data_IF_980635563043
#
_entry.id   IF_980635563043
#
_cell.length_a   1.000
_cell.length_b   1.000
_cell.length_c   1.000
_cell.angle_alpha   90.00
_cell.angle_beta   90.00
_cell.angle_gamma   90.00
#
_symmetry.space_group_name_H-M   'P 1'
#
loop_
_entity.id
_entity.type
_entity.pdbx_description
1 polymer ?
#
# COMPACT_ATOMS: atom_id res chain seq x y z
N UNK A 1 -70.54 46.03 -4.50
CA UNK A 1 -69.34 45.42 -4.07
C UNK A 1 -69.75 43.73 -4.36
N UNK A 2 -68.82 43.08 -5.25
CA UNK A 2 -67.47 43.10 -5.94
C UNK A 2 -67.45 42.15 -7.06
N UNK A 3 -66.33 42.39 -8.09
CA UNK A 3 -66.47 41.79 -9.42
C UNK A 3 -66.05 40.70 -9.59
N UNK A 4 -66.57 39.71 -10.47
CA UNK A 4 -66.03 38.36 -11.64
C UNK A 4 -64.78 38.10 -11.96
N UNK A 5 -63.94 36.95 -12.48
CA UNK A 5 -63.21 36.72 -13.48
C UNK A 5 -62.51 34.91 -12.29
N UNK A 6 -62.49 34.28 -13.01
CA UNK A 6 -61.93 33.53 -14.36
C UNK A 6 -60.51 32.95 -15.01
N UNK A 7 -60.23 32.47 -15.05
CA UNK A 7 -58.81 31.68 -15.37
C UNK A 7 -57.44 31.74 -15.28
N UNK A 8 -56.67 30.96 -14.31
CA UNK A 8 -56.05 30.27 -15.19
C UNK A 8 -54.71 28.96 -14.50
N UNK A 9 -55.02 28.40 -14.61
CA UNK A 9 -53.99 26.93 -14.35
C UNK A 9 -52.23 27.48 -14.74
N UNK A 10 -52.01 27.60 -13.28
CA UNK A 10 -50.40 27.64 -13.59
C UNK A 10 -49.83 26.57 -12.41
N UNK A 11 -49.27 25.08 -13.21
CA UNK A 11 -48.28 24.22 -12.91
C UNK A 11 -47.19 24.98 -12.72
N UNK A 12 -46.89 25.20 -11.64
CA UNK A 12 -45.56 25.64 -11.29
C UNK A 12 -44.70 24.23 -11.50
N UNK A 13 -43.76 23.60 -12.25
CA UNK A 13 -42.69 23.16 -12.45
C UNK A 13 -41.59 23.68 -11.48
N UNK A 14 -41.32 23.53 -10.39
CA UNK A 14 -40.69 23.48 -9.43
C UNK A 14 -39.20 22.88 -9.89
N UNK A 15 -38.45 23.12 -10.53
CA UNK A 15 -37.22 22.55 -11.12
C UNK A 15 -36.93 22.50 -9.97
N UNK A 16 -35.97 20.95 -9.65
CA UNK A 16 -35.15 20.50 -8.73
C UNK A 16 -34.00 20.77 -9.45
N UNK A 17 -33.89 21.98 -8.14
CA UNK A 17 -31.97 22.26 -7.50
C UNK A 17 -31.90 21.15 -6.47
N UNK A 18 -31.43 19.31 -6.72
CA UNK A 18 -30.51 19.13 -6.28
C UNK A 18 -29.20 19.54 -5.79
N UNK A 19 -29.12 20.62 -4.99
CA UNK A 19 -27.39 20.78 -4.70
C UNK A 19 -26.98 19.54 -3.91
N UNK A 20 -26.16 19.13 -5.21
CA UNK A 20 -25.31 18.07 -4.66
C UNK A 20 -24.62 18.22 -3.10
N UNK A 21 -24.62 18.16 -2.17
CA UNK A 21 -24.28 17.90 -1.03
C UNK A 21 -22.69 17.60 -1.03
N UNK A 22 -21.95 18.94 -1.63
CA UNK A 22 -20.67 19.12 -1.20
C UNK A 22 -20.50 18.51 0.61
N UNK A 23 -20.13 17.72 0.35
CA UNK A 23 -20.12 17.03 2.57
C UNK A 23 -19.15 18.45 2.92
N UNK A 24 -19.24 19.35 3.65
CA UNK A 24 -19.06 20.17 4.77
C UNK A 24 -17.95 19.30 5.34
N UNK A 25 -16.68 18.89 5.60
CA UNK A 25 -16.40 18.56 6.59
C UNK A 25 -16.68 18.65 8.22
N UNK A 26 -16.52 17.96 9.32
CA UNK A 26 -16.91 18.53 10.29
C UNK A 26 -15.72 18.80 11.43
N UNK A 27 -15.87 19.55 12.10
CA UNK A 27 -14.73 20.01 13.00
C UNK A 27 -14.40 18.39 13.97
N UNK A 28 -15.04 17.66 14.10
CA UNK A 28 -14.96 16.35 14.40
C UNK A 28 -14.16 15.57 13.74
N UNK A 29 -13.96 15.89 12.33
CA UNK A 29 -13.04 15.30 11.38
C UNK A 29 -11.88 15.38 11.33
N UNK A 30 -11.43 17.11 11.33
CA UNK A 30 -10.59 17.28 11.63
C UNK A 30 -9.76 17.38 12.83
N UNK A 31 -10.45 16.88 14.09
CA UNK A 31 -9.77 16.64 15.58
C UNK A 31 -9.56 15.18 15.39
N UNK A 32 -10.25 13.73 14.70
CA UNK A 32 -9.60 12.68 14.53
C UNK A 32 -8.41 12.49 14.32
N UNK A 33 -8.46 13.45 12.35
CA UNK A 33 -7.46 13.34 11.71
C UNK A 33 -5.95 13.83 12.68
N UNK A 34 -5.99 15.08 13.53
CA UNK A 34 -4.93 15.85 14.34
C UNK A 34 -4.55 14.88 15.15
N UNK A 35 -5.19 14.19 16.07
CA UNK A 35 -4.59 13.29 17.15
C UNK A 35 -4.03 12.02 16.33
N UNK A 36 -4.44 11.29 15.30
CA UNK A 36 -4.14 10.14 14.33
C UNK A 36 -2.96 10.85 14.09
N UNK A 37 -2.42 11.89 13.59
CA UNK A 37 -1.36 12.60 13.10
C UNK A 37 -0.21 12.50 14.12
N UNK A 38 -0.69 13.44 15.26
CA UNK A 38 -0.15 13.22 16.51
C UNK A 38 0.22 11.76 16.90
N UNK A 39 -0.14 11.04 16.85
CA UNK A 39 0.33 9.57 17.60
C UNK A 39 1.23 9.41 16.25
N UNK A 40 0.98 9.25 14.77
CA UNK A 40 1.87 8.47 13.89
C UNK A 40 3.16 9.66 14.17
N UNK A 41 2.91 10.77 13.94
CA UNK A 41 4.63 11.66 14.29
C UNK A 41 5.31 11.15 15.26
N UNK A 42 4.57 11.10 16.80
CA UNK A 42 5.63 10.16 17.40
C UNK A 42 6.49 8.98 17.22
N UNK A 43 5.22 8.09 16.88
CA UNK A 43 5.83 6.94 16.47
C UNK A 43 7.02 6.73 15.38
N UNK A 44 7.15 7.46 14.97
CA UNK A 44 7.97 7.48 13.12
C UNK A 44 9.15 8.85 13.68
N UNK A 45 9.22 9.17 14.66
CA UNK A 45 9.76 10.64 15.04
C UNK A 45 9.51 11.66 14.48
N UNK A 46 8.73 12.07 13.50
CA UNK A 46 7.91 12.86 12.72
C UNK A 46 7.72 14.04 13.31
N UNK A 47 7.88 15.38 12.40
CA UNK A 47 7.11 16.56 12.48
C UNK A 47 6.21 16.82 11.81
N UNK A 48 4.99 16.98 12.69
CA UNK A 48 4.15 17.77 11.91
C UNK A 48 4.06 19.01 11.10
N UNK A 49 3.65 19.40 9.64
CA UNK A 49 4.07 20.22 9.08
C UNK A 49 2.70 20.81 8.21
N UNK A 50 2.95 22.20 7.33
CA UNK A 50 1.87 22.50 6.62
C UNK A 50 1.84 21.19 5.52
N UNK A 51 0.81 20.90 5.04
CA UNK A 51 0.58 20.20 3.70
C UNK A 51 0.77 20.99 2.77
N UNK A 52 1.49 20.44 1.48
CA UNK A 52 2.28 21.33 0.31
C UNK A 52 0.50 21.85 -0.53
N UNK A 53 0.40 22.84 -1.14
CA UNK A 53 -0.37 23.31 -1.64
C UNK A 53 -1.34 23.08 -2.78
N UNK A 54 -0.18 21.49 -3.58
CA UNK A 54 -0.37 20.60 -4.62
C UNK A 54 -1.44 19.55 -4.00
N UNK A 55 -1.79 19.22 -2.43
CA UNK A 55 -1.97 18.23 -2.12
C UNK A 55 -3.66 18.43 -2.46
N UNK A 56 -4.10 18.57 -3.22
CA UNK A 56 -5.53 19.56 -3.31
C UNK A 56 -6.37 18.42 -3.35
N UNK A 57 -6.01 16.89 -3.47
CA UNK A 57 -6.86 15.55 -3.99
C UNK A 57 -7.20 15.73 -2.10
N UNK A 58 -7.24 15.90 -1.57
CA UNK A 58 -7.65 15.33 -0.07
C UNK A 58 -8.32 16.78 0.59
N UNK A 59 -9.05 15.56 1.83
CA UNK A 59 -9.77 17.13 1.92
C UNK A 59 -9.15 17.91 3.20
N UNK A 60 -10.29 19.38 3.66
CA UNK A 60 -9.59 20.17 4.47
C UNK A 60 -9.24 19.50 5.76
N UNK A 61 -9.24 18.71 6.37
CA UNK A 61 -9.13 18.28 7.56
C UNK A 61 -7.79 17.21 7.34
N UNK A 62 -7.40 17.08 6.31
CA UNK A 62 -6.04 16.49 6.20
C UNK A 62 -4.66 16.96 7.48
N UNK A 63 -3.75 16.57 7.48
CA UNK A 63 -2.62 16.66 8.15
C UNK A 63 -1.75 15.75 7.53
N UNK A 64 -0.26 16.75 7.82
CA UNK A 64 1.29 16.00 7.04
C UNK A 64 1.98 16.29 8.16
N UNK A 65 3.00 14.73 7.77
CA UNK A 65 3.73 14.85 8.94
C UNK A 65 5.09 14.58 8.09
N UNK A 66 5.97 15.44 7.96
CA UNK A 66 7.58 15.38 7.55
C UNK A 66 8.21 13.99 8.66
N UNK A 67 8.70 13.15 8.04
CA UNK A 67 9.71 11.93 8.53
C UNK A 67 10.91 12.41 7.92
N UNK A 68 11.96 11.89 8.77
CA UNK A 68 13.21 12.24 8.13
C UNK A 68 14.20 10.68 7.49
N UNK A 69 13.35 9.68 7.46
CA UNK A 69 13.30 8.83 6.84
C UNK A 69 13.04 8.13 5.63
N UNK A 70 13.30 7.36 5.02
CA UNK A 70 12.82 6.63 3.59
C UNK A 70 11.36 6.23 3.81
N UNK A 71 10.36 6.26 3.29
CA UNK A 71 9.25 5.50 2.75
C UNK A 71 9.07 4.26 3.67
N UNK A 72 10.13 3.33 3.26
CA UNK A 72 10.22 2.36 4.00
C UNK A 72 10.90 1.73 5.32
N UNK A 73 11.76 2.58 5.48
CA UNK A 73 11.92 2.83 7.10
C UNK A 73 10.48 3.18 7.64
N UNK A 74 10.29 4.33 7.22
CA UNK A 74 8.73 4.84 7.85
C UNK A 74 7.88 4.08 8.56
N UNK A 75 7.50 3.16 6.95
CA UNK A 75 6.48 2.03 7.06
C UNK A 75 6.89 0.64 8.09
N UNK A 76 8.06 0.58 7.99
CA UNK A 76 8.43 -0.71 9.32
C UNK A 76 8.28 0.16 10.44
N UNK A 77 8.66 0.89 11.03
CA UNK A 77 8.00 1.82 12.27
C UNK A 77 7.09 1.84 12.28
N UNK A 78 6.21 2.38 11.44
CA UNK A 78 4.38 2.31 11.73
C UNK A 78 3.57 0.47 12.05
N UNK A 79 4.65 -0.19 10.69
CA UNK A 79 4.06 -1.67 11.07
C UNK A 79 4.77 -2.57 12.32
N UNK A 80 5.25 -2.21 13.35
CA UNK A 80 5.79 -2.41 14.79
C UNK A 80 5.36 -1.76 15.59
N UNK A 81 4.81 -0.58 15.59
CA UNK A 81 4.02 0.02 16.34
C UNK A 81 3.25 -0.79 17.15
N UNK A 82 2.59 -1.01 18.27
CA UNK A 82 1.26 -1.42 19.45
C UNK A 82 0.95 0.27 19.33
N UNK A 83 1.33 1.40 19.50
CA UNK A 83 0.65 2.47 19.88
C UNK A 83 -0.11 3.30 18.53
N UNK A 84 0.07 2.72 17.59
CA UNK A 84 -0.79 3.09 16.25
C UNK A 84 -0.85 1.70 15.41
N UNK A 85 -1.85 0.98 15.71
CA UNK A 85 -1.58 -0.49 14.90
C UNK A 85 -2.44 -0.17 13.66
N UNK A 86 -1.85 -0.12 12.40
CA UNK A 86 -2.28 -0.56 11.08
C UNK A 86 -3.39 -1.53 11.05
N UNK A 87 -4.48 -0.92 10.39
CA UNK A 87 -6.04 -1.88 10.29
C UNK A 87 -5.83 -2.52 9.60
N UNK A 88 -4.92 -2.62 7.71
CA UNK A 88 -4.58 -3.31 7.07
C UNK A 88 -2.57 -3.47 6.57
N UNK A 89 -2.54 -4.03 5.77
CA UNK A 89 -1.20 -4.42 4.98
C UNK A 89 -1.47 -3.21 4.17
N UNK A 90 0.30 -2.21 3.99
CA UNK A 90 0.15 -1.09 2.97
C UNK A 90 -0.09 -1.90 1.45
N UNK A 91 -0.56 -0.81 0.80
CA UNK A 91 -1.22 -1.05 -0.64
C UNK A 91 -1.20 0.33 -1.19
N UNK A 92 -0.33 0.24 -2.91
CA UNK A 92 -0.14 0.91 -3.76
C UNK A 92 -1.51 0.58 -5.02
N UNK A 93 -2.00 2.28 -4.75
CA UNK A 93 -2.73 2.46 -5.72
C UNK A 93 -2.72 2.55 -7.14
N UNK A 94 -3.14 3.30 -8.37
CA UNK A 94 -2.47 3.83 -9.68
C UNK A 94 -0.68 4.38 -9.26
N UNK A 95 -0.30 5.13 -8.59
CA UNK A 95 1.04 5.61 -8.58
C UNK A 95 1.70 4.52 -7.32
N UNK A 96 2.68 3.69 -7.95
CA UNK A 96 3.78 2.64 -7.17
C UNK A 96 4.07 4.04 -6.20
N UNK A 97 4.75 5.00 -6.28
CA UNK A 97 5.13 5.56 -5.57
C UNK A 97 4.81 6.44 -4.02
N UNK A 98 3.32 6.23 -3.96
CA UNK A 98 2.47 6.70 -2.97
C UNK A 98 1.54 5.03 -2.74
N UNK A 99 2.22 4.75 -0.65
CA UNK A 99 1.44 3.39 -0.28
C UNK A 99 0.57 4.16 0.51
N UNK A 100 -0.82 3.37 0.80
CA UNK A 100 -2.03 3.94 2.10
C UNK A 100 -1.45 2.60 2.75
N UNK A 101 -2.16 3.28 3.68
CA UNK A 101 -3.03 2.14 4.96
C UNK A 101 -3.83 2.81 5.91
N UNK A 102 -4.43 2.40 6.97
CA UNK A 102 -5.27 3.66 8.17
C UNK A 102 -4.98 2.91 9.47
N UNK A 103 -5.30 3.86 10.26
CA UNK A 103 -5.30 3.96 11.69
C UNK A 103 -6.41 4.15 12.12
N UNK A 104 -6.70 3.30 13.14
CA UNK A 104 -7.58 3.97 14.13
C UNK A 104 -7.17 4.96 15.14
N UNK A 105 -8.34 5.55 15.31
CA UNK A 105 -8.32 6.75 16.07
C UNK A 105 -10.03 7.38 16.49
N UNK A 106 -10.13 6.74 17.97
CA UNK A 106 -11.37 7.01 18.54
C UNK A 106 -12.45 6.58 18.07
N UNK A 107 -12.75 5.29 17.65
CA UNK A 107 -13.42 4.63 16.80
C UNK A 107 -13.40 4.49 15.49
N UNK A 108 -13.07 6.36 14.91
CA UNK A 108 -13.32 6.60 13.29
C UNK A 108 -11.33 5.97 12.95
N UNK A 109 -11.30 5.58 11.36
CA UNK A 109 -10.70 5.23 11.13
C UNK A 109 -10.18 6.22 9.93
N UNK A 110 -8.54 6.59 9.77
CA UNK A 110 -8.10 7.23 9.66
C UNK A 110 -7.07 7.10 8.25
N UNK A 111 -7.02 7.38 6.86
CA UNK A 111 -6.24 7.16 6.06
C UNK A 111 -4.62 7.60 6.29
N UNK A 112 -3.53 6.85 5.87
CA UNK A 112 -2.19 7.00 5.87
C UNK A 112 -1.75 6.84 4.97
N UNK A 113 -1.57 8.20 4.38
CA UNK A 113 -0.66 8.01 2.39
C UNK A 113 0.81 8.06 3.03
N UNK A 114 1.59 7.57 2.50
CA UNK A 114 3.29 7.62 2.90
C UNK A 114 3.49 8.05 1.40
N UNK A 115 4.39 9.05 0.83
CA UNK A 115 5.48 9.04 -0.17
C UNK A 115 6.78 10.22 0.14
N UNK A 116 7.34 10.49 -1.00
CA UNK A 116 8.33 11.10 -0.67
C UNK A 116 7.88 12.54 -0.58
N UNK A 117 8.66 13.00 0.41
CA UNK A 117 8.61 14.26 0.84
C UNK A 117 9.45 15.43 -0.65
N UNK A 118 8.43 16.39 -0.28
CA UNK A 118 8.43 17.52 -1.53
C UNK A 118 10.43 18.13 -1.65
N UNK A 119 10.98 17.79 -2.26
CA UNK A 119 12.70 18.21 -2.61
C UNK A 119 13.47 17.27 -1.82
N UNK A 120 13.09 16.00 -1.29
CA UNK A 120 13.94 15.39 -0.44
C UNK A 120 13.32 14.00 -0.66
N UNK A 121 14.04 13.08 -1.37
CA UNK A 121 13.69 11.36 -1.91
C UNK A 121 13.58 10.79 -0.96
N UNK A 122 14.96 11.16 0.23
CA UNK A 122 15.15 10.21 1.18
C UNK A 122 14.40 10.28 2.57
N UNK A 123 13.38 11.93 2.56
CA UNK A 123 12.58 12.04 3.79
C UNK A 123 10.87 11.33 2.94
N UNK A 124 10.46 10.83 3.82
CA UNK A 124 9.40 10.49 4.05
C UNK A 124 8.17 12.07 4.13
N UNK A 125 6.59 12.37 3.37
CA UNK A 125 5.66 12.96 3.82
C UNK A 125 4.94 12.04 3.89
N UNK A 126 3.78 12.10 5.21
CA UNK A 126 2.82 11.19 5.41
C UNK A 126 1.79 12.10 5.06
N UNK A 127 1.01 11.73 5.04
CA UNK A 127 -0.85 12.35 4.86
C UNK A 127 -2.06 11.83 5.64
N UNK A 128 -2.11 12.28 6.44
CA UNK A 128 -3.10 11.75 6.92
C UNK A 128 -4.83 12.08 6.76
N UNK A 129 -5.69 11.45 6.53
CA UNK A 129 -6.90 12.14 5.96
C UNK A 129 -8.47 11.52 6.60
N UNK A 130 -9.29 11.99 6.64
CA UNK A 130 -10.44 10.71 6.93
C UNK A 130 -11.01 10.43 5.72
N UNK A 131 -11.32 9.00 5.42
CA UNK A 131 -11.47 8.14 4.62
C UNK A 131 -13.39 8.15 4.32
N UNK A 132 -13.25 8.04 3.00
CA UNK A 132 -14.90 8.02 2.17
C UNK A 132 -15.86 6.87 3.15
N UNK A 133 -16.44 7.38 3.55
CA UNK A 133 -17.79 6.35 4.08
C UNK A 133 -17.67 4.58 3.31
N UNK A 134 -17.75 4.60 2.54
CA UNK A 134 -17.96 3.80 1.27
C UNK A 134 -16.24 2.82 1.64
N UNK A 135 -15.43 3.43 1.85
CA UNK A 135 -14.35 2.55 2.13
C UNK A 135 -14.70 2.02 3.29
N UNK A 136 -14.90 2.92 4.41
CA UNK A 136 -15.01 2.75 5.75
C UNK A 136 -15.88 1.33 5.70
N UNK A 137 -16.72 1.18 4.77
CA UNK A 137 -17.57 -0.21 5.45
C UNK A 137 -17.06 -1.20 4.31
N UNK A 138 -15.88 -1.35 3.30
CA UNK A 138 -15.10 -2.22 2.82
C UNK A 138 -14.41 -2.61 3.75
N UNK A 139 -13.43 -1.62 4.69
CA UNK A 139 -12.86 -2.30 5.73
C UNK A 139 -13.87 -3.00 6.48
N UNK A 140 -14.62 -2.80 7.42
CA UNK A 140 -15.36 -2.99 8.45
C UNK A 140 -16.00 -4.29 7.60
N UNK A 141 -16.30 -4.79 6.72
CA UNK A 141 -16.87 -6.10 5.90
C UNK A 141 -16.34 -7.04 6.35
N UNK A 142 -14.37 -6.28 6.00
CA UNK A 142 -12.87 -7.59 6.14
C UNK A 142 -12.76 -8.13 7.12
N UNK A 143 -13.05 -6.72 8.27
CA UNK A 143 -12.32 -7.57 9.67
C UNK A 143 -13.47 -8.40 10.56
N UNK A 144 -14.65 -8.48 9.74
CA UNK A 144 -15.71 -9.21 10.28
C UNK A 144 -15.77 -10.53 9.69
N UNK A 145 -15.04 -10.49 8.61
CA UNK A 145 -14.44 -11.90 8.35
C UNK A 145 -13.19 -12.94 8.77
N UNK A 146 -13.63 -13.04 10.15
CA UNK A 146 -12.81 -13.84 10.68
C UNK A 146 -13.12 -15.30 9.61
N UNK A 147 -11.58 -15.16 9.66
CA UNK A 147 -11.37 -17.04 9.06
C UNK A 147 -11.50 -18.21 10.51
N UNK A 148 -12.65 -18.46 10.77
CA UNK A 148 -12.91 -20.01 11.15
C UNK A 148 -12.17 -20.94 10.63
N UNK A 149 -11.57 -21.84 10.83
CA UNK A 149 -10.66 -22.50 9.85
C UNK A 149 -11.66 -23.35 9.78
N UNK A 150 -12.41 -24.10 8.41
CA UNK A 150 -13.55 -25.06 8.25
C UNK A 150 -12.74 -25.32 7.73
N UNK A 151 -12.47 -27.32 8.16
CA UNK A 151 -11.95 -28.41 8.06
C UNK A 151 -13.00 -28.81 6.83
N UNK A 152 -12.84 -28.74 5.74
CA UNK A 152 -13.24 -29.67 5.01
C UNK A 152 -12.52 -30.82 4.77
N UNK A 153 -13.18 -32.34 4.82
CA UNK A 153 -12.38 -33.71 4.46
C UNK A 153 -11.23 -33.64 3.40
N UNK A 154 -10.60 -34.39 3.47
CA UNK A 154 -9.52 -34.92 2.13
C UNK A 154 -10.65 -35.76 0.82
N UNK A 155 -10.66 -34.71 -0.25
CA UNK A 155 -10.50 -35.71 -1.00
C UNK A 155 -9.69 -35.76 -2.21
N UNK A 156 -9.40 -37.08 -2.23
CA UNK A 156 -8.51 -38.71 -2.55
C UNK A 156 -8.13 -37.98 -3.96
N UNK A 157 -6.79 -38.12 -4.75
CA UNK A 157 -5.98 -37.68 -5.80
C UNK A 157 -6.29 -38.01 -6.81
N UNK A 158 -6.48 -37.38 -7.92
CA UNK A 158 -6.71 -37.40 -9.33
C UNK A 158 -5.65 -36.30 -9.58
N UNK A 159 -4.30 -37.32 -10.14
CA UNK A 159 -3.27 -37.12 -10.89
C UNK A 159 -2.98 -36.75 -12.32
N UNK A 160 -3.66 -35.73 -12.78
CA UNK A 160 -3.06 -35.11 -14.18
C UNK A 160 -3.06 -33.66 -13.80
N UNK A 161 -1.99 -32.89 -14.28
CA UNK A 161 -1.27 -31.99 -14.66
C UNK A 161 -1.86 -30.82 -13.71
N UNK A 162 -0.76 -30.52 -12.88
CA UNK A 162 -0.77 -29.32 -12.17
C UNK A 162 -0.20 -28.27 -13.16
N UNK A 163 -0.75 -27.48 -13.36
CA UNK A 163 -0.30 -26.42 -14.29
C UNK A 163 -0.02 -25.55 -13.26
N UNK A 164 1.70 -25.18 -13.08
CA UNK A 164 2.17 -24.79 -11.65
C UNK A 164 1.41 -22.66 -12.55
N UNK A 165 1.02 -22.46 -11.50
CA UNK A 165 0.36 -20.98 -12.08
C UNK A 165 1.75 -19.92 -11.52
N UNK A 166 2.40 -19.95 -12.71
CA UNK A 166 3.71 -18.79 -12.46
C UNK A 166 3.39 -17.76 -12.90
N UNK A 167 3.34 -16.72 -12.08
CA UNK A 167 3.10 -14.84 -12.53
C UNK A 167 3.59 -14.94 -13.97
N UNK A 168 3.14 -13.98 -14.78
CA UNK A 168 3.89 -13.77 -16.20
C UNK A 168 4.94 -12.73 -15.84
N UNK A 169 5.98 -13.40 -16.86
CA UNK A 169 7.19 -12.85 -16.70
C UNK A 169 6.78 -11.50 -17.80
N UNK A 170 6.80 -10.25 -17.66
CA UNK A 170 6.78 -9.19 -18.49
C UNK A 170 7.77 -8.32 -19.24
N UNK A 171 8.96 -8.06 -18.40
CA UNK A 171 10.31 -7.68 -18.65
C UNK A 171 11.23 -8.03 -17.94
N UNK A 172 12.96 -7.72 -18.43
CA UNK A 172 13.63 -8.25 -17.43
C UNK A 172 13.76 -6.84 -16.00
N UNK A 173 14.07 -7.64 -15.01
CA UNK A 173 14.03 -6.71 -14.11
C UNK A 173 15.87 -6.44 -13.69
N UNK A 174 16.45 -5.32 -13.35
CA UNK A 174 18.13 -5.30 -13.46
C UNK A 174 17.95 -3.53 -12.17
N UNK A 175 19.07 -3.65 -11.92
CA UNK A 175 19.33 -2.62 -11.32
C UNK A 175 19.82 -1.45 -12.35
N UNK A 176 19.05 -0.27 -12.26
CA UNK A 176 19.17 0.30 -13.46
C UNK A 176 18.95 2.45 -12.71
N UNK A 177 18.86 3.21 -13.61
CA UNK A 177 18.83 4.61 -13.32
C UNK A 177 17.64 5.22 -14.14
N UNK A 178 16.86 5.11 -13.92
CA UNK A 178 16.57 5.11 -12.59
C UNK A 178 15.92 4.04 -12.37
N UNK A 179 15.64 3.44 -10.99
CA UNK A 179 15.75 2.05 -10.21
C UNK A 179 14.46 1.31 -10.92
N UNK A 180 14.84 0.43 -11.97
CA UNK A 180 13.19 0.11 -12.39
C UNK A 180 12.34 -0.21 -11.18
N UNK A 181 10.97 0.15 -11.20
CA UNK A 181 9.63 -0.73 -10.07
C UNK A 181 8.71 -0.50 -11.02
N UNK A 182 7.36 -1.24 -9.59
CA UNK A 182 6.50 -1.77 -10.41
C UNK A 182 6.31 -3.30 -9.55
N UNK A 183 4.84 -3.66 -9.95
CA UNK A 183 4.29 -4.75 -9.18
C UNK A 183 4.79 -6.13 -9.58
N UNK A 184 6.08 -6.49 -11.15
CA UNK A 184 6.51 -7.29 -10.98
C UNK A 184 8.05 -7.58 -10.15
N UNK A 185 8.22 -6.10 -9.96
CA UNK A 185 9.54 -5.92 -8.99
C UNK A 185 8.99 -6.36 -7.25
N UNK A 186 7.89 -6.06 -7.11
CA UNK A 186 7.17 -6.32 -5.85
C UNK A 186 6.64 -7.86 -5.65
N UNK A 187 6.30 -8.32 -6.80
CA UNK A 187 6.47 -10.33 -6.97
C UNK A 187 7.38 -10.66 -6.62
N UNK A 188 8.45 -10.25 -7.47
CA UNK A 188 10.01 -10.52 -7.32
C UNK A 188 10.27 -10.81 -6.31
N UNK A 189 10.21 -9.66 -5.11
CA UNK A 189 11.02 -9.43 -3.71
C UNK A 189 10.08 -10.21 -3.02
N UNK A 190 8.85 -10.22 -3.24
CA UNK A 190 7.84 -11.16 -2.03
C UNK A 190 8.24 -13.04 -2.38
N UNK A 191 8.26 -13.31 -3.76
CA UNK A 191 9.08 -14.48 -3.97
C UNK A 191 10.22 -14.73 -3.19
N UNK A 192 11.42 -14.13 -3.66
CA UNK A 192 12.28 -14.06 -2.95
C UNK A 192 12.58 -14.15 -1.10
N UNK A 193 12.14 -13.34 -0.58
CA UNK A 193 11.72 -13.03 0.90
C UNK A 193 10.81 -14.42 1.51
N UNK A 194 9.80 -15.07 0.12
CA UNK A 194 9.72 -16.24 0.91
C UNK A 194 10.48 -17.78 0.92
N UNK A 195 11.33 -17.48 -0.17
CA UNK A 195 12.77 -18.49 -0.99
C UNK A 195 13.45 -18.28 0.21
N UNK A 196 14.12 -17.00 0.89
CA UNK A 196 15.06 -16.83 1.89
C UNK A 196 14.45 -17.47 3.24
N UNK A 197 13.48 -17.72 3.21
CA UNK A 197 13.16 -17.67 4.72
C UNK A 197 12.94 -16.22 5.18
N UNK A 198 12.68 -15.31 5.05
CA UNK A 198 13.23 -14.21 5.90
C UNK A 198 11.40 -14.35 6.56
N UNK A 199 11.54 -13.60 8.02
CA UNK A 199 10.46 -13.54 8.47
C UNK A 199 9.19 -12.72 7.91
N UNK A 200 8.25 -12.74 8.15
CA UNK A 200 7.03 -12.28 7.44
C UNK A 200 6.60 -11.23 8.02
N UNK A 201 6.52 -10.12 6.96
CA UNK A 201 6.54 -8.29 7.58
C UNK A 201 7.35 -7.43 6.34
N UNK A 202 8.31 -8.56 5.78
CA UNK A 202 9.23 -7.48 5.90
C UNK A 202 9.29 -7.21 3.69
N UNK A 203 7.96 -7.22 3.55
CA UNK A 203 7.52 -7.34 2.38
C UNK A 203 8.06 -6.35 1.29
N UNK A 204 8.17 -7.05 -0.32
CA UNK A 204 9.09 -5.99 -1.18
C UNK A 204 8.51 -4.78 -1.38
N UNK A 205 9.13 -3.42 -1.25
CA UNK A 205 8.80 -2.38 -1.94
C UNK A 205 8.55 -1.73 -3.35
N UNK A 206 8.93 -2.49 -3.79
CA UNK A 206 8.16 -2.54 -5.55
C UNK A 206 9.35 -2.24 -6.16
N UNK A 207 10.73 -1.63 -5.39
CA UNK A 207 11.65 -1.14 -6.16
C UNK A 207 13.10 -1.98 -6.98
N UNK A 208 13.40 -2.04 -7.71
CA UNK A 208 14.91 -2.41 -7.52
C UNK A 208 16.21 -1.97 -7.80
N UNK A 209 16.42 -2.24 -6.42
CA UNK A 209 17.51 -1.27 -5.62
C UNK A 209 18.72 -2.11 -5.28
N UNK A 210 19.76 -2.04 -5.22
CA UNK A 210 21.14 -2.61 -4.43
C UNK A 210 20.81 -4.16 -3.91
N UNK A 211 19.65 -3.74 -3.08
CA UNK A 211 19.46 -5.08 -2.09
C UNK A 211 19.09 -6.05 -2.96
N UNK A 212 17.41 -5.67 -3.56
CA UNK A 212 17.22 -6.57 -4.61
C UNK A 212 18.05 -7.20 -5.50
N UNK A 213 19.38 -6.66 -6.09
CA UNK A 213 19.99 -6.74 -6.99
C UNK A 213 21.07 -7.82 -6.28
N UNK A 214 21.70 -7.56 -5.02
CA UNK A 214 22.01 -8.39 -4.19
C UNK A 214 21.64 -9.52 -4.18
N UNK A 215 20.07 -9.61 -3.29
CA UNK A 215 19.54 -11.13 -3.23
C UNK A 215 19.17 -11.51 -4.44
N UNK A 216 18.61 -11.16 -5.48
CA UNK A 216 18.55 -12.03 -6.78
C UNK A 216 20.28 -13.14 -7.18
N UNK A 217 21.31 -11.83 -6.45
CA UNK A 217 22.60 -12.69 -7.36
C UNK A 217 22.84 -13.85 -6.19
N UNK A 218 22.58 -14.14 -4.88
CA UNK A 218 22.50 -14.97 -3.96
C UNK A 218 21.53 -15.84 -4.46
N UNK A 219 19.96 -15.60 -4.80
CA UNK A 219 19.60 -16.80 -5.25
C UNK A 219 19.38 -17.65 -6.65
N UNK A 220 20.28 -16.51 -7.82
CA UNK A 220 21.12 -17.03 -8.75
C UNK A 220 22.09 -18.54 -8.66
N UNK A 221 23.08 -18.03 -7.34
CA UNK A 221 23.92 -18.28 -7.03
C UNK A 221 23.62 -20.53 -6.08
N UNK A 222 22.70 -19.95 -5.57
CA UNK A 222 21.89 -20.76 -5.36
C UNK A 222 21.06 -22.17 -5.67
N UNK A 223 20.95 -21.19 -7.01
CA UNK A 223 20.09 -22.30 -7.94
C UNK A 223 20.76 -22.69 -9.20
N UNK A 224 21.57 -22.45 -9.17
CA UNK A 224 22.71 -23.13 -10.29
C UNK A 224 22.75 -22.20 -11.74
N UNK A 225 21.87 -20.48 -11.49
CA UNK A 225 21.86 -19.74 -12.33
C UNK A 225 23.03 -18.96 -12.27
N UNK A 226 23.52 -18.55 -13.91
CA UNK A 226 24.45 -17.56 -13.84
C UNK A 226 23.71 -16.15 -13.22
N UNK A 227 25.18 -15.68 -12.27
CA UNK A 227 25.00 -14.59 -11.41
C UNK A 227 25.40 -13.46 -11.70
N UNK A 228 24.07 -12.61 -12.50
CA UNK A 228 24.24 -11.66 -12.91
C UNK A 228 23.55 -10.40 -12.16
N UNK A 229 22.59 -10.69 -11.30
CA UNK A 229 21.57 -9.33 -11.11
C UNK A 229 21.00 -9.30 -11.67
N UNK A 230 20.48 -9.90 -12.72
CA UNK A 230 19.50 -9.73 -13.99
C UNK A 230 18.13 -11.02 -13.59
N UNK A 231 17.30 -10.16 -13.76
CA UNK A 231 15.94 -11.12 -14.19
C UNK A 231 15.46 -11.49 -14.81
N UNK A 232 15.93 -12.22 -15.97
CA UNK A 232 15.27 -12.61 -17.23
C UNK A 232 14.15 -13.66 -17.04
N UNK A 233 13.74 -14.56 -18.13
CA UNK A 233 12.51 -15.46 -17.82
C UNK A 233 13.47 -16.91 -17.50
N UNK A 234 14.77 -17.23 -17.46
CA UNK A 234 15.30 -18.11 -17.17
C UNK A 234 14.97 -17.94 -15.58
N UNK A 235 15.24 -17.13 -15.02
CA UNK A 235 15.23 -16.40 -13.32
C UNK A 235 14.25 -16.60 -12.77
N UNK A 236 12.83 -16.21 -13.54
CA UNK A 236 11.51 -15.78 -13.15
C UNK A 236 10.52 -17.53 -13.35
N UNK A 237 11.12 -17.71 -14.02
CA UNK A 237 10.54 -19.30 -14.16
C UNK A 237 10.94 -20.19 -13.11
N UNK A 238 12.31 -20.02 -12.74
CA UNK A 238 12.95 -20.85 -11.71
C UNK A 238 12.74 -20.26 -10.29
N UNK A 239 12.66 -19.20 -9.96
CA UNK A 239 12.31 -18.29 -9.14
C UNK A 239 10.63 -18.56 -8.67
N UNK A 240 9.73 -18.77 -9.64
CA UNK A 240 8.23 -19.26 -9.36
C UNK A 240 8.01 -20.93 -9.46
N UNK A 241 9.00 -21.70 -9.68
CA UNK A 241 8.68 -23.31 -9.49
C UNK A 241 8.76 -23.86 -8.28
N UNK A 242 8.36 -24.74 -8.40
CA UNK A 242 8.59 -25.72 -6.56
C UNK A 242 10.49 -25.97 -6.74
N UNK A 243 10.95 -26.26 -7.82
CA UNK A 243 12.15 -26.51 -8.05
C UNK A 243 13.20 -25.03 -7.19
N UNK A 244 12.51 -23.92 -6.81
CA UNK A 244 13.54 -22.80 -6.03
C UNK A 244 14.30 -23.45 -5.04
N UNK A 245 15.27 -23.52 -4.99
CA UNK A 245 16.36 -23.67 -3.97
C UNK A 245 16.27 -22.37 -2.95
N UNK A 246 15.94 -22.59 -1.63
CA UNK A 246 16.24 -21.61 -0.60
C UNK A 246 17.39 -21.24 -0.66
N UNK A 247 17.90 -20.12 0.14
CA UNK A 247 18.86 -19.02 -0.14
C UNK A 247 19.12 -18.59 1.03
N UNK A 248 20.06 -18.71 2.17
CA UNK A 248 20.53 -17.76 3.34
C UNK A 248 20.36 -16.55 3.44
N UNK A 249 19.66 -15.90 4.22
CA UNK A 249 19.70 -14.02 3.76
C UNK A 249 21.05 -13.56 3.93
N UNK A 250 22.13 -13.68 4.59
CA UNK A 250 23.30 -13.84 4.98
C UNK A 250 24.28 -13.85 3.38
N UNK A 251 23.81 -14.69 2.98
CA UNK A 251 24.78 -15.05 1.75
C UNK A 251 24.46 -13.38 0.73
N UNK A 252 23.47 -12.83 1.08
CA UNK A 252 23.15 -11.22 0.11
C UNK A 252 24.44 -10.20 0.68
N UNK A 253 24.81 -10.32 1.94
CA UNK A 253 25.97 -9.73 2.28
C UNK A 253 26.94 -9.36 1.62
N UNK A 254 27.29 -10.70 1.00
CA UNK A 254 28.38 -11.03 0.09
C UNK A 254 28.26 -9.93 -1.33
N UNK A 255 26.84 -9.82 -1.61
CA UNK A 255 27.07 -9.09 -2.84
C UNK A 255 26.68 -7.94 -2.59
N UNK A 256 26.68 -7.43 -1.28
CA UNK A 256 26.99 -5.81 -0.87
C UNK A 256 27.95 -5.46 -0.17
N UNK A 257 28.84 -6.35 -0.26
CA UNK A 257 30.40 -6.47 -0.01
C UNK A 257 30.16 -5.77 1.42
N UNK A 258 29.64 -6.34 2.09
CA UNK A 258 29.49 -6.53 4.18
C UNK A 258 29.85 -7.69 4.63
#
# INVERSE_FOLDING_TARGET
MTRLGSHSKTFVLGVGLAASAAFAQSPADTRVVDKAAVAVARTVDGTITPCPASYTNFTAAKACVRVPYSAERTKMLLNRSEATPLVTAWRSQRNPIFSYNYVRQGGAVVAVIAGPAPGDAKATLLVLDTVPTRAEADLQRREDIRITPKVSPPAAPNRASETVNVPPFRRSLALASPHLNGEDVRLLQERLIEVARIPRGTGGDGWYGPVTAATVKAFQAANGLRVTGVVDQGTWSRLFSDRAQPFEARSVDTYLGR
#
